data_IF_091974438629
#
_entry.id   IF_091974438629
#
_cell.length_a   1.000
_cell.length_b   1.000
_cell.length_c   1.000
_cell.angle_alpha   90.00
_cell.angle_beta   90.00
_cell.angle_gamma   90.00
#
_symmetry.space_group_name_H-M   'P 1'
#
loop_
_entity.id
_entity.type
_entity.pdbx_description
1 polymer ?
#
# COMPACT_ATOMS: atom_id res chain seq x y z
N UNK A 1 -13.28 -41.29 -18.55
CA UNK A 1 -11.87 -40.54 -17.82
C UNK A 1 -11.79 -39.07 -18.77
N UNK A 2 -12.35 -37.96 -18.18
CA UNK A 2 -12.40 -36.56 -18.45
C UNK A 2 -11.17 -36.24 -18.08
N UNK A 3 -10.04 -35.95 -18.90
CA UNK A 3 -8.65 -34.97 -18.37
C UNK A 3 -9.23 -33.31 -18.89
N UNK A 4 -9.07 -32.83 -17.78
CA UNK A 4 -9.05 -31.54 -17.94
C UNK A 4 -7.78 -31.10 -18.19
N UNK A 5 -7.81 -30.34 -19.59
CA UNK A 5 -6.69 -29.57 -19.73
C UNK A 5 -6.60 -28.21 -18.95
N UNK A 6 -5.41 -27.89 -18.24
CA UNK A 6 -5.55 -26.76 -17.48
C UNK A 6 -5.44 -25.42 -18.34
N UNK A 7 -6.56 -25.29 -19.05
CA UNK A 7 -6.39 -23.76 -20.07
C UNK A 7 -6.45 -22.75 -18.86
N UNK A 8 -5.30 -21.79 -18.94
CA UNK A 8 -5.31 -20.80 -18.06
C UNK A 8 -6.01 -19.81 -19.16
N UNK A 9 -7.50 -19.69 -18.67
CA UNK A 9 -8.40 -18.43 -19.14
C UNK A 9 -7.65 -17.39 -17.92
N UNK A 10 -7.38 -16.13 -18.27
CA UNK A 10 -7.02 -15.32 -17.60
C UNK A 10 -8.15 -14.19 -17.86
N UNK A 11 -8.97 -14.93 -16.94
CA UNK A 11 -10.34 -13.74 -16.42
C UNK A 11 -10.22 -12.21 -16.62
N UNK A 12 -10.87 -11.45 -17.46
CA UNK A 12 -10.85 -9.65 -17.00
C UNK A 12 -11.66 -9.50 -15.58
N UNK A 13 -10.53 -8.67 -15.25
CA UNK A 13 -11.49 -7.97 -13.43
C UNK A 13 -12.58 -8.12 -14.09
N UNK A 14 -13.59 -7.89 -12.93
CA UNK A 14 -14.95 -8.09 -13.05
C UNK A 14 -15.45 -6.33 -12.85
N UNK A 15 -16.34 -5.99 -13.15
CA UNK A 15 -16.73 -4.71 -12.64
C UNK A 15 -16.59 -4.32 -11.76
N UNK A 16 -16.68 -4.92 -10.40
CA UNK A 16 -16.45 -4.54 -9.10
C UNK A 16 -15.39 -4.56 -8.40
N UNK A 17 -14.30 -5.06 -9.43
CA UNK A 17 -12.80 -4.96 -9.34
C UNK A 17 -12.71 -3.76 -9.42
N UNK A 18 -12.68 -3.58 -10.86
CA UNK A 18 -12.54 -2.07 -11.77
C UNK A 18 -13.08 -0.67 -10.42
N UNK A 19 -14.14 -0.83 -9.96
CA UNK A 19 -14.74 0.38 -9.59
C UNK A 19 -14.31 0.01 -8.41
N UNK A 20 -13.50 -0.63 -7.27
CA UNK A 20 -13.23 -0.73 -6.31
C UNK A 20 -11.43 -0.45 -6.52
N UNK A 21 -10.92 -1.09 -7.41
CA UNK A 21 -9.03 -0.46 -7.34
C UNK A 21 -9.41 1.40 -8.02
N UNK A 22 -10.49 1.82 -9.23
CA UNK A 22 -10.34 2.73 -9.43
C UNK A 22 -11.07 3.69 -7.79
N UNK A 23 -11.44 3.51 -7.25
CA UNK A 23 -11.79 4.14 -5.95
C UNK A 23 -10.25 4.11 -5.08
N UNK A 24 -10.11 3.06 -4.85
CA UNK A 24 -9.02 2.94 -3.84
C UNK A 24 -7.49 4.41 -4.77
N UNK A 25 -7.59 3.91 -5.97
CA UNK A 25 -6.05 5.08 -6.31
C UNK A 25 -7.11 6.42 -6.31
N UNK A 26 -7.95 6.80 -6.28
CA UNK A 26 -8.25 7.78 -6.00
C UNK A 26 -8.31 8.33 -4.54
N UNK A 27 -8.12 7.36 -3.37
CA UNK A 27 -8.19 7.76 -2.22
C UNK A 27 -6.83 7.60 -2.02
N UNK A 28 -6.05 6.76 -2.40
CA UNK A 28 -4.68 7.01 -2.26
C UNK A 28 -3.74 8.23 -3.10
N UNK A 29 -3.85 8.77 -3.84
CA UNK A 29 -3.82 9.26 -4.76
C UNK A 29 -4.28 11.09 -4.55
N UNK A 30 -4.77 11.01 -3.26
CA UNK A 30 -5.68 12.33 -2.35
C UNK A 30 -6.74 12.64 -3.63
N UNK A 31 -7.44 12.42 -5.02
CA UNK A 31 -8.41 12.98 -5.59
C UNK A 31 -9.23 12.67 -5.01
N UNK A 32 -9.56 11.66 -4.33
CA UNK A 32 -10.88 11.63 -2.98
C UNK A 32 -9.92 11.53 -1.38
N UNK A 33 -10.58 13.18 -1.25
CA UNK A 33 -9.82 13.28 0.11
C UNK A 33 -10.26 12.40 1.61
N UNK A 34 -9.57 12.36 2.41
CA UNK A 34 -9.90 12.24 3.77
C UNK A 34 -10.94 12.47 4.18
N UNK A 35 -12.08 12.14 4.91
CA UNK A 35 -13.52 12.44 5.11
C UNK A 35 -14.58 12.81 4.19
N UNK A 36 -14.00 12.65 2.83
CA UNK A 36 -14.93 13.24 1.99
C UNK A 36 -16.27 11.79 1.53
N UNK A 37 -17.42 12.54 2.03
CA UNK A 37 -18.40 12.01 1.64
C UNK A 37 -18.93 11.56 -0.31
N UNK A 38 -18.85 10.18 0.03
CA UNK A 38 -18.92 9.36 -1.86
C UNK A 38 -20.67 8.72 -1.79
N UNK A 39 -20.71 8.95 -2.63
CA UNK A 39 -22.18 7.84 -3.40
C UNK A 39 -22.03 7.55 -4.78
N UNK A 40 -23.17 6.38 -4.48
CA UNK A 40 -22.84 5.82 -5.65
C UNK A 40 -22.99 5.88 -6.60
N UNK A 41 -24.43 7.36 -6.52
CA UNK A 41 -24.51 7.90 -7.85
C UNK A 41 -23.41 8.38 -8.42
N UNK A 42 -22.71 8.86 -8.16
CA UNK A 42 -21.84 9.84 -8.14
C UNK A 42 -20.52 9.17 -8.54
N UNK A 43 -20.25 8.50 -8.13
CA UNK A 43 -18.88 7.48 -8.37
C UNK A 43 -19.71 6.30 -9.62
N UNK A 44 -20.92 5.97 -10.05
CA UNK A 44 -21.22 5.17 -11.01
C UNK A 44 -21.35 6.32 -12.41
N UNK A 45 -21.60 7.55 -11.87
CA UNK A 45 -21.71 8.51 -13.10
C UNK A 45 -19.83 8.87 -13.26
N UNK A 46 -19.04 9.06 -12.71
CA UNK A 46 -17.74 9.28 -12.63
C UNK A 46 -17.05 8.04 -13.87
N UNK A 47 -17.02 7.34 -13.06
CA UNK A 47 -16.94 5.36 -13.79
C UNK A 47 -17.43 5.15 -14.62
N UNK A 48 -18.54 5.81 -15.26
CA UNK A 48 -19.58 4.67 -16.21
C UNK A 48 -20.22 3.85 -16.24
N UNK A 49 -20.55 3.53 -15.06
CA UNK A 49 -21.16 2.19 -15.39
C UNK A 49 -22.05 2.27 -14.01
N UNK A 50 -22.49 0.92 -13.40
CA UNK A 50 -24.30 0.56 -13.29
C UNK A 50 -23.45 1.09 -11.91
N UNK A 51 -24.84 1.15 -10.95
CA UNK A 51 -24.53 1.09 -9.05
C UNK A 51 -24.14 0.34 -8.86
N UNK A 52 -24.55 -1.00 -9.19
CA UNK A 52 -24.62 -2.43 -8.59
C UNK A 52 -23.23 -2.32 -8.27
N UNK A 53 -22.24 -2.78 -9.66
CA UNK A 53 -20.81 -3.08 -9.44
C UNK A 53 -20.44 -1.71 -7.96
N UNK A 54 -20.47 -0.48 -8.11
CA UNK A 54 -20.07 0.12 -7.26
C UNK A 54 -20.26 0.07 -5.68
N UNK A 55 -21.77 -0.54 -5.37
CA UNK A 55 -21.85 -0.80 -4.16
C UNK A 55 -21.13 -1.77 -3.81
N UNK A 56 -20.89 -2.68 -4.32
CA UNK A 56 -19.84 -4.26 -4.24
C UNK A 56 -18.77 -3.56 -3.69
N UNK A 57 -18.42 -2.63 -4.88
CA UNK A 57 -16.56 -2.09 -4.59
C UNK A 57 -16.54 -1.75 -3.56
N UNK A 58 -17.32 -0.32 -2.67
CA UNK A 58 -17.44 -0.05 -1.94
C UNK A 58 -17.42 -1.00 -0.75
N UNK A 59 -18.54 -1.99 -0.73
CA UNK A 59 -18.44 -2.84 0.51
C UNK A 59 -16.92 -3.67 0.67
N UNK A 60 -16.41 -4.02 -0.57
CA UNK A 60 -14.75 -4.15 -0.69
C UNK A 60 -13.65 -3.29 0.30
N UNK A 61 -14.15 -1.95 -0.65
CA UNK A 61 -13.51 -0.94 0.09
C UNK A 61 -13.74 -0.52 1.57
N UNK A 62 -14.96 -0.86 2.26
CA UNK A 62 -14.96 -1.09 3.03
C UNK A 62 -14.11 -2.60 4.56
N UNK A 63 -14.23 -3.08 4.04
CA UNK A 63 -13.48 -4.21 4.60
C UNK A 63 -12.22 -4.32 4.64
N UNK A 64 -11.51 -3.32 3.77
CA UNK A 64 -10.12 -2.82 4.00
C UNK A 64 -9.88 -1.44 4.42
N UNK A 65 -11.01 -0.86 4.98
CA UNK A 65 -11.06 0.21 5.89
C UNK A 65 -10.81 1.26 5.30
N UNK A 66 -10.84 1.46 3.78
CA UNK A 66 -10.58 2.92 3.26
C UNK A 66 -11.96 3.69 3.21
N UNK A 67 -13.02 3.01 3.26
CA UNK A 67 -14.32 3.81 3.37
C UNK A 67 -14.89 2.84 4.49
N UNK A 68 -15.92 3.98 5.25
CA UNK A 68 -17.18 3.94 6.07
C UNK A 68 -18.39 3.74 5.75
N UNK A 69 -18.93 3.20 6.14
CA UNK A 69 -20.00 3.29 5.61
C UNK A 69 -21.35 4.28 6.90
N UNK A 70 -22.39 5.45 6.62
CA UNK A 70 -23.05 6.43 6.93
C UNK A 70 -23.91 5.81 6.89
N UNK A 71 -24.90 5.47 8.21
CA UNK A 71 -25.95 5.08 8.08
C UNK A 71 -27.14 6.67 6.94
N UNK A 72 -28.32 5.86 5.96
CA UNK A 72 -28.76 7.17 5.13
C UNK A 72 -27.84 8.17 4.47
N UNK A 73 -26.56 8.51 4.64
CA UNK A 73 -25.93 8.96 3.56
C UNK A 73 -24.83 8.44 2.59
N UNK A 74 -24.65 7.05 2.81
CA UNK A 74 -23.70 6.39 1.61
C UNK A 74 -22.60 6.09 2.23
N UNK A 75 -21.01 6.85 1.97
CA UNK A 75 -20.01 6.04 2.41
C UNK A 75 -19.16 7.76 2.59
N UNK A 76 -18.23 7.12 3.44
CA UNK A 76 -17.20 8.77 3.37
C UNK A 76 -15.49 7.99 3.48
N UNK A 77 -14.92 8.52 2.97
CA UNK A 77 -13.19 8.38 3.31
C UNK A 77 -13.05 8.16 4.66
N UNK A 78 -12.11 6.84 4.56
CA UNK A 78 -11.51 7.21 6.19
C UNK A 78 -10.92 8.23 6.26
N UNK A 79 -11.41 8.59 7.36
CA UNK A 79 -9.98 9.55 7.97
C UNK A 79 -9.52 9.50 9.43
N UNK A 80 -8.58 10.02 9.68
CA UNK A 80 -7.78 9.83 11.27
C UNK A 80 -7.79 11.03 12.34
N UNK A 81 -8.03 10.91 13.24
CA UNK A 81 -7.32 12.09 14.36
C UNK A 81 -5.98 11.63 14.58
N UNK A 82 -5.31 13.09 14.83
CA UNK A 82 -3.71 13.10 15.31
C UNK A 82 -3.41 11.67 16.17
N UNK A 83 -4.04 11.20 17.00
CA UNK A 83 -3.90 10.20 17.85
C UNK A 83 -3.63 8.84 17.18
N UNK A 84 -5.20 8.47 16.73
CA UNK A 84 -5.07 7.64 15.93
C UNK A 84 -4.08 7.19 14.63
N UNK A 85 -3.74 8.44 14.18
CA UNK A 85 -2.20 8.32 13.05
C UNK A 85 -0.93 7.75 13.94
N UNK A 86 -0.88 8.48 15.25
CA UNK A 86 0.27 8.07 15.87
C UNK A 86 -0.05 6.25 15.96
N UNK A 87 -1.16 6.24 16.81
CA UNK A 87 -1.19 4.52 16.90
C UNK A 87 -0.98 3.59 15.58
N UNK A 88 -1.89 4.07 14.22
CA UNK A 88 -1.54 3.41 13.02
C UNK A 88 -0.06 3.33 12.64
N UNK A 89 0.69 4.38 13.06
CA UNK A 89 2.31 4.94 12.83
C UNK A 89 2.49 3.53 13.92
N UNK A 90 2.45 3.31 14.71
CA UNK A 90 3.22 2.19 15.56
C UNK A 90 2.68 0.62 15.32
N UNK A 91 1.53 0.50 15.13
CA UNK A 91 1.43 -0.79 14.61
C UNK A 91 1.93 -1.06 13.14
N UNK A 92 2.41 -0.25 12.28
CA UNK A 92 3.13 -0.19 10.93
C UNK A 92 4.46 -0.75 11.17
N UNK A 93 5.26 0.21 12.78
CA UNK A 93 6.36 0.21 12.79
C UNK A 93 6.57 -1.51 13.26
N UNK A 94 5.64 -1.85 14.62
CA UNK A 94 5.63 -3.47 14.58
C UNK A 94 5.76 -4.54 14.01
N UNK A 95 4.64 -4.22 12.46
CA UNK A 95 4.83 -5.04 11.68
C UNK A 95 6.23 -5.19 10.63
N UNK A 96 6.50 -4.01 10.37
CA UNK A 96 7.75 -3.93 9.16
C UNK A 96 8.97 -4.25 10.12
N UNK A 97 9.28 -3.90 11.53
CA UNK A 97 10.29 -4.28 12.17
C UNK A 97 10.06 -5.69 12.37
N UNK A 98 8.96 -6.21 12.55
CA UNK A 98 9.09 -7.89 12.89
C UNK A 98 9.41 -8.94 11.63
N UNK A 99 8.89 -8.07 10.36
CA UNK A 99 9.08 -8.64 9.46
C UNK A 99 10.48 -8.37 8.70
N UNK A 100 11.20 -7.45 8.48
CA UNK A 100 12.44 -6.99 8.62
C UNK A 100 13.37 -7.90 9.39
N UNK A 101 12.94 -8.41 10.49
CA UNK A 101 14.23 -9.35 11.75
C UNK A 101 13.65 -10.85 10.94
N UNK A 102 12.45 -10.96 10.77
CA UNK A 102 12.17 -12.32 9.55
C UNK A 102 13.08 -12.32 8.33
N UNK A 103 13.27 -11.97 7.46
CA UNK A 103 13.62 -11.29 6.46
C UNK A 103 15.38 -11.53 6.54
N UNK A 104 15.92 -10.85 7.49
CA UNK A 104 17.65 -11.13 7.84
C UNK A 104 17.73 -12.50 8.24
N UNK A 105 16.65 -12.89 9.00
CA UNK A 105 17.11 -14.14 9.32
C UNK A 105 17.29 -15.61 8.22
N UNK A 106 15.98 -15.05 7.24
CA UNK A 106 15.70 -16.00 6.06
C UNK A 106 16.75 -15.99 4.64
N UNK A 107 16.19 -14.57 4.58
CA UNK A 107 16.73 -14.37 3.13
C UNK A 107 17.54 -12.89 3.07
N UNK A 108 18.91 -12.72 3.91
CA UNK A 108 19.22 -12.00 3.74
C UNK A 108 20.02 -11.39 3.02
N UNK A 109 20.74 -12.54 1.70
CA UNK A 109 21.04 -11.68 0.17
C UNK A 109 20.00 -11.34 -0.25
N UNK A 110 18.92 -12.02 -0.76
CA UNK A 110 17.76 -12.03 -1.73
C UNK A 110 17.37 -10.50 -1.24
N UNK A 111 16.99 -10.48 -0.01
CA UNK A 111 16.61 -8.95 0.97
C UNK A 111 17.39 -7.92 0.73
N UNK A 112 18.79 -8.14 0.54
CA UNK A 112 19.89 -6.87 0.34
C UNK A 112 19.48 -6.42 -1.06
N UNK A 113 19.71 -7.84 -1.87
CA UNK A 113 19.80 -7.36 -3.31
C UNK A 113 18.90 -6.52 -4.13
N UNK A 114 17.37 -7.01 -3.59
CA UNK A 114 15.94 -6.33 -3.91
C UNK A 114 16.17 -4.79 -3.38
N UNK A 115 16.44 -4.36 -2.09
CA UNK A 115 16.73 -3.27 -1.81
C UNK A 115 17.31 -2.57 -2.81
N UNK A 116 18.53 -2.57 -2.85
CA UNK A 116 19.61 -2.16 -3.52
C UNK A 116 18.75 -1.51 -4.91
N UNK A 117 18.59 -2.65 -5.56
CA UNK A 117 17.91 -2.83 -6.80
C UNK A 117 16.83 -1.62 -6.76
N UNK A 118 15.49 -1.56 -5.90
CA UNK A 118 14.28 -0.77 -5.36
C UNK A 118 15.27 0.98 -5.40
N UNK A 119 15.85 1.06 -4.31
CA UNK A 119 16.38 2.39 -4.33
C UNK A 119 17.44 2.72 -5.66
N UNK A 120 18.16 1.88 -6.67
CA UNK A 120 18.26 2.86 -7.86
C UNK A 120 17.37 3.07 -8.54
N UNK A 121 16.16 2.32 -8.27
CA UNK A 121 15.16 2.32 -9.66
C UNK A 121 14.18 3.83 -8.41
N UNK A 122 14.10 4.16 -7.38
CA UNK A 122 13.89 5.05 -6.73
C UNK A 122 14.94 6.69 -7.08
N UNK A 123 16.16 6.66 -7.17
CA UNK A 123 16.86 7.56 -7.55
C UNK A 123 16.77 8.14 -9.01
N UNK A 124 16.34 6.47 -9.90
CA UNK A 124 16.20 7.34 -11.03
C UNK A 124 14.55 7.86 -11.56
N UNK A 125 13.86 7.97 -10.72
CA UNK A 125 12.44 8.55 -10.65
C UNK A 125 12.38 9.52 -9.69
N UNK A 126 13.31 9.97 -9.23
CA UNK A 126 13.46 11.13 -7.66
C UNK A 126 13.14 12.82 -8.86
N UNK A 127 11.80 12.13 -9.66
CA UNK A 127 11.30 13.34 -9.92
C UNK A 127 9.43 14.14 -9.70
N UNK A 128 9.03 14.99 -9.80
CA UNK A 128 8.09 15.08 -9.93
C UNK A 128 6.94 14.64 -10.77
N UNK A 129 7.22 14.64 -11.66
CA UNK A 129 6.64 13.91 -13.24
C UNK A 129 6.81 12.19 -12.94
N UNK A 130 7.43 12.17 -11.81
CA UNK A 130 7.83 10.64 -11.69
C UNK A 130 6.87 9.68 -10.11
N UNK A 131 6.27 10.76 -9.49
CA UNK A 131 5.94 10.61 -8.56
C UNK A 131 5.22 9.88 -8.08
N UNK A 132 4.35 9.05 -8.89
CA UNK A 132 3.47 7.97 -8.80
C UNK A 132 4.72 6.80 -8.56
N UNK A 133 5.21 6.74 -9.94
CA UNK A 133 6.42 5.67 -10.30
C UNK A 133 7.18 5.96 -8.58
N UNK A 134 7.58 6.94 -8.32
CA UNK A 134 8.24 6.39 -6.62
C UNK A 134 7.75 6.08 -5.36
N UNK A 135 6.69 6.89 -5.30
CA UNK A 135 5.51 6.19 -4.36
C UNK A 135 5.21 4.29 -4.67
N UNK A 136 5.44 3.73 -5.48
CA UNK A 136 5.16 1.91 -6.20
C UNK A 136 6.23 1.41 -5.75
N UNK A 137 7.35 2.20 -5.93
CA UNK A 137 8.76 1.30 -5.32
C UNK A 137 9.10 1.80 -3.78
N UNK A 138 8.80 2.85 -3.37
CA UNK A 138 8.61 3.24 -1.89
C UNK A 138 7.55 1.87 -1.32
N UNK A 139 6.50 1.41 -1.63
CA UNK A 139 6.12 0.82 -1.56
C UNK A 139 6.43 -0.66 -1.66
N UNK A 140 6.66 -0.86 -2.49
CA UNK A 140 7.48 -2.38 -3.17
C UNK A 140 9.11 -1.97 -2.10
N UNK A 141 9.79 -1.21 -1.40
CA UNK A 141 10.50 -1.26 -0.63
C UNK A 141 10.67 -1.71 0.59
N UNK A 142 9.40 -1.81 1.25
CA UNK A 142 8.71 -2.01 2.74
C UNK A 142 8.01 -3.27 2.56
N UNK A 143 7.60 -3.75 1.06
CA UNK A 143 7.22 -4.88 0.83
C UNK A 143 7.75 -6.22 0.98
N UNK A 144 9.14 -5.96 0.49
CA UNK A 144 10.26 -6.85 0.26
C UNK A 144 10.48 -7.19 1.58
N UNK A 145 10.45 -6.88 2.40
CA UNK A 145 10.70 -7.17 4.13
C UNK A 145 9.30 -8.17 4.26
N UNK A 146 8.50 -8.35 3.82
CA UNK A 146 7.37 -9.36 4.31
C UNK A 146 7.93 -10.69 3.65
N UNK A 147 7.95 -10.06 1.77
CA UNK A 147 8.21 -11.16 1.07
C UNK A 147 9.33 -12.31 1.38
N UNK A 148 10.27 -11.65 1.99
CA UNK A 148 11.90 -12.23 2.46
C UNK A 148 11.28 -12.85 4.08
N UNK A 149 10.50 -12.01 4.62
CA UNK A 149 10.48 -12.64 5.90
C UNK A 149 9.24 -14.19 5.86
N UNK A 150 9.03 -14.56 4.65
CA UNK A 150 8.23 -16.13 4.38
C UNK A 150 7.46 -16.07 5.41
N UNK A 151 6.51 -14.82 6.15
CA UNK A 151 5.45 -15.29 7.00
C UNK A 151 4.05 -15.19 6.38
N UNK A 152 3.14 -16.11 5.56
CA UNK A 152 2.09 -15.85 5.44
C UNK A 152 1.56 -15.22 6.10
N UNK A 153 1.06 -15.43 7.97
CA UNK A 153 0.50 -14.35 8.49
C UNK A 153 0.84 -13.29 8.70
N UNK A 154 2.16 -12.73 8.68
CA UNK A 154 2.58 -11.43 8.66
C UNK A 154 2.33 -10.80 7.45
N UNK A 155 2.48 -11.08 5.91
CA UNK A 155 2.46 -10.62 5.13
C UNK A 155 0.58 -10.71 4.74
N UNK A 156 -0.56 -11.20 5.11
CA UNK A 156 -1.81 -11.41 5.07
C UNK A 156 -2.23 -9.91 5.92
N UNK A 157 -1.76 -9.68 7.42
CA UNK A 157 -1.81 -8.56 8.12
C UNK A 157 -1.53 -7.54 7.44
N UNK A 158 -0.27 -7.10 6.69
CA UNK A 158 0.11 -6.32 6.44
C UNK A 158 -0.52 -5.42 4.98
N UNK A 159 -1.10 -6.83 3.97
CA UNK A 159 -1.87 -6.89 2.88
C UNK A 159 -3.13 -5.69 3.20
N UNK A 160 -3.29 -6.04 4.30
CA UNK A 160 -5.02 -6.25 5.15
C UNK A 160 -5.32 -4.58 5.40
N UNK A 161 -3.51 -3.62 5.37
CA UNK A 161 -3.69 -2.36 6.11
C UNK A 161 -3.37 -1.50 4.89
N UNK A 162 -2.67 -2.44 3.74
CA UNK A 162 -1.83 -1.69 3.05
C UNK A 162 -2.12 -0.36 2.19
N UNK A 163 -3.24 -0.58 1.98
CA UNK A 163 -3.94 0.70 1.14
C UNK A 163 -3.95 2.03 1.80
N UNK A 164 -4.21 1.48 3.25
CA UNK A 164 -4.32 2.83 4.42
C UNK A 164 -2.74 3.55 4.21
N UNK A 165 -2.13 2.67 4.29
CA UNK A 165 -0.27 3.02 4.52
C UNK A 165 -0.09 3.74 3.57
N UNK A 166 -0.04 3.15 2.39
CA UNK A 166 0.13 3.95 1.16
C UNK A 166 -0.51 5.26 1.16
N UNK A 167 -1.82 5.51 1.41
CA UNK A 167 -3.02 6.60 1.57
C UNK A 167 -2.07 7.47 2.78
N UNK A 168 -1.63 7.36 3.64
CA UNK A 168 -0.93 7.75 4.85
C UNK A 168 0.53 8.58 3.93
N UNK A 169 1.19 7.46 3.72
CA UNK A 169 2.23 7.71 2.78
C UNK A 169 2.22 9.20 2.27
N UNK A 170 0.99 9.03 1.08
CA UNK A 170 1.20 10.23 0.05
C UNK A 170 0.41 11.20 0.90
N UNK A 171 0.03 11.31 2.36
CA UNK A 171 -0.11 12.63 3.05
C UNK A 171 1.03 12.87 3.55
N UNK A 172 1.78 12.61 3.83
CA UNK A 172 3.11 13.26 5.03
C UNK A 172 4.19 13.53 4.15
N UNK A 173 4.36 12.30 2.78
CA UNK A 173 4.99 12.65 2.01
C UNK A 173 5.14 13.80 0.79
N UNK A 174 3.77 14.70 0.94
CA UNK A 174 3.62 15.39 0.27
C UNK A 174 4.35 16.53 0.16
N UNK A 175 5.62 17.05 0.15
CA UNK A 175 6.39 17.43 -0.21
C UNK A 175 7.92 16.85 -0.87
N UNK A 176 8.39 17.42 -1.67
CA UNK A 176 10.48 17.02 -2.02
C UNK A 176 10.72 16.69 -0.95
N UNK A 177 10.66 17.81 0.26
CA UNK A 177 11.39 17.51 1.35
C UNK A 177 11.91 16.34 1.96
N UNK A 178 10.39 15.67 2.43
CA UNK A 178 9.85 14.62 3.06
C UNK A 178 10.13 13.58 2.16
N UNK A 179 10.04 13.68 1.05
CA UNK A 179 9.88 12.41 -0.20
C UNK A 179 11.86 12.26 -0.31
N UNK A 180 12.17 13.23 0.04
CA UNK A 180 14.09 12.93 0.22
C UNK A 180 14.22 12.57 1.45
N UNK A 181 13.46 13.04 2.28
CA UNK A 181 14.34 12.21 4.19
C UNK A 181 13.44 10.95 4.07
N UNK A 182 12.96 10.53 3.57
CA UNK A 182 11.95 8.92 3.33
C UNK A 182 13.20 7.95 2.30
N UNK A 183 14.06 8.65 1.16
CA UNK A 183 15.08 8.57 0.60
C UNK A 183 16.27 7.86 1.64
N UNK A 184 16.46 8.72 1.91
CA UNK A 184 18.01 8.71 2.62
C UNK A 184 17.60 7.89 3.99
N UNK A 185 16.87 7.71 4.32
CA UNK A 185 16.30 6.66 5.30
C UNK A 185 16.32 5.21 4.55
N UNK A 186 15.34 5.09 3.75
CA UNK A 186 15.57 3.95 2.69
C UNK A 186 17.39 3.20 3.29
N UNK A 187 17.89 4.13 2.12
CA UNK A 187 19.60 4.08 2.89
C UNK A 187 20.32 3.61 3.44
N UNK A 188 19.78 4.10 4.68
CA UNK A 188 20.14 3.97 5.97
C UNK A 188 19.98 2.41 6.26
N UNK A 189 19.11 2.43 6.28
CA UNK A 189 18.03 0.89 6.77
C UNK A 189 19.35 -0.22 5.76
N UNK A 190 19.53 -0.42 4.30
CA UNK A 190 19.95 -0.81 3.57
C UNK A 190 21.28 -0.74 3.87
N UNK A 191 21.86 -0.06 3.77
CA UNK A 191 23.36 0.32 4.91
C UNK A 191 23.74 -0.75 5.44
N UNK A 192 22.89 -0.48 7.03
CA UNK A 192 22.81 -1.68 8.01
C UNK A 192 22.39 -2.90 7.56
N UNK A 193 21.89 -3.13 7.09
CA UNK A 193 21.37 -4.92 6.66
C UNK A 193 22.75 -5.24 5.40
N UNK A 194 23.64 -4.77 4.98
CA UNK A 194 24.77 -5.01 4.13
C UNK A 194 25.57 -4.73 5.32
N UNK A 195 25.80 -4.01 6.16
CA UNK A 195 26.52 -4.46 7.03
C UNK A 195 26.68 -5.57 8.49
N UNK A 196 25.50 -5.85 8.35
CA UNK A 196 24.61 -7.25 9.32
C UNK A 196 24.47 -6.42 10.90
N UNK A 197 24.10 -5.04 10.46
CA UNK A 197 24.04 -4.34 11.53
C UNK A 197 22.00 -4.28 11.66
N UNK A 198 21.24 -5.04 12.27
CA UNK A 198 19.95 -5.27 12.20
C UNK A 198 19.32 -4.39 13.03
N UNK A 199 20.37 -3.73 14.12
CA UNK A 199 19.75 -2.57 15.58
C UNK A 199 19.84 -1.89 14.61
N UNK A 200 20.60 -0.95 14.09
CA UNK A 200 20.65 0.49 12.98
C UNK A 200 19.87 0.58 12.19
N UNK A 201 19.40 -0.76 11.52
CA UNK A 201 18.37 -0.44 10.73
C UNK A 201 17.03 -0.43 11.38
N UNK A 202 16.89 -0.58 12.52
CA UNK A 202 15.15 -0.91 13.25
C UNK A 202 15.68 0.31 13.92
N UNK A 203 15.84 1.78 14.16
CA UNK A 203 16.16 2.61 14.56
C UNK A 203 16.43 4.01 14.10
#
# INVERSE_FOLDING_TARGET
>A
MITWQESNIERPKSLVQIAADAIRRGIILRELVLGQPLTEAGLAKTLGISKTPVREGLSLLRSEGLVVAEPHRGYRVFSMTQEELVDFCELRFALESQALRYAVQRQPLKLAKQLQQILTEMEANFSPENREKYFELDTNFHKSFFRCAESRFLLQHYENINAIIETVRHYISGTDQATGNAYENHKKITECLINRDLVGALG
#
